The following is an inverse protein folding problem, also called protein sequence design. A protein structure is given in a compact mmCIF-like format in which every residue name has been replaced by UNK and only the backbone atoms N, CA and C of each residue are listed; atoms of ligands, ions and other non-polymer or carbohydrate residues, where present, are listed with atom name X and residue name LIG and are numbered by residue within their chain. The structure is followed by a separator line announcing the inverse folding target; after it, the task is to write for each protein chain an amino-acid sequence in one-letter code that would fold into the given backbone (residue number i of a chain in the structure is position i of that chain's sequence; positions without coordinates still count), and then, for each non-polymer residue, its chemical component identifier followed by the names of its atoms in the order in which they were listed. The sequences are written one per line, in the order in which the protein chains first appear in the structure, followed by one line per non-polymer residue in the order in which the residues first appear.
data_IF_881469531803
#
_entry.id   IF_881469531803
#
_cell.length_a   1.000
_cell.length_b   1.000
_cell.length_c   1.000
_cell.angle_alpha   90.00
_cell.angle_beta   90.00
_cell.angle_gamma   90.00
#
_symmetry.space_group_name_H-M   'P 1'
#
loop_
_entity.id
_entity.type
_entity.pdbx_description
1 polymer ?
#
# COMPACT_ATOMS: atom_id res chain seq x y z
N UNK A 1 -9.91 -2.04 9.33
CA UNK A 1 -8.40 -2.23 9.75
C UNK A 1 -8.04 -1.60 11.23
N UNK A 2 -7.44 -2.12 11.43
CA UNK A 2 -6.83 -1.44 13.74
C UNK A 2 -5.30 -0.87 13.01
N UNK A 3 -5.34 -0.13 13.74
CA UNK A 3 -3.92 0.86 14.06
C UNK A 3 -3.28 0.03 15.48
N UNK A 4 -2.21 -0.85 15.17
CA UNK A 4 -1.91 -1.32 16.97
C UNK A 4 -0.08 -0.30 16.70
N UNK A 5 0.63 -0.68 16.16
CA UNK A 5 1.98 -0.13 16.37
C UNK A 5 1.76 1.58 16.00
N UNK A 6 1.96 1.71 14.95
CA UNK A 6 1.54 3.02 14.53
C UNK A 6 0.98 4.27 15.46
N UNK A 7 -0.21 3.83 16.22
CA UNK A 7 -0.55 4.67 16.64
C UNK A 7 0.29 4.45 18.66
N UNK A 8 0.56 3.61 18.61
CA UNK A 8 1.05 3.29 20.00
C UNK A 8 2.96 4.33 19.79
N UNK A 9 3.16 4.41 18.42
CA UNK A 9 4.83 5.11 18.14
C UNK A 9 4.60 6.55 18.46
N UNK A 10 3.50 7.08 17.71
CA UNK A 10 2.53 8.07 17.46
C UNK A 10 2.35 8.65 19.14
N UNK A 11 1.80 7.94 19.71
CA UNK A 11 1.37 8.10 21.29
C UNK A 11 2.83 8.71 22.19
N UNK A 12 3.81 7.68 22.25
CA UNK A 12 5.01 7.70 22.47
C UNK A 12 5.87 8.86 22.10
N UNK A 13 5.67 9.33 21.32
CA UNK A 13 6.32 10.39 20.42
C UNK A 13 5.99 11.75 20.96
N UNK A 14 4.65 12.24 20.72
CA UNK A 14 4.14 13.47 20.55
C UNK A 14 2.69 13.67 21.62
N UNK A 15 2.01 11.96 22.47
CA UNK A 15 1.28 12.46 23.31
C UNK A 15 0.04 12.25 22.27
N UNK A 16 -1.06 12.88 22.38
CA UNK A 16 -2.34 12.95 21.74
C UNK A 16 -2.47 13.59 20.69
N UNK A 17 -1.19 14.63 20.43
CA UNK A 17 -0.92 15.72 19.29
C UNK A 17 -0.57 14.71 18.30
N UNK A 18 0.37 13.40 18.37
CA UNK A 18 0.99 12.57 17.60
C UNK A 18 0.16 12.13 17.21
N UNK A 19 -0.51 11.15 17.96
CA UNK A 19 -1.69 10.11 17.80
C UNK A 19 -2.81 11.14 16.40
N UNK A 20 -3.33 12.35 17.02
CA UNK A 20 -3.94 12.86 16.17
C UNK A 20 -3.41 13.49 14.53
N UNK A 21 -2.00 13.46 14.32
CA UNK A 21 -1.54 14.01 13.38
C UNK A 21 -1.12 12.78 12.48
N UNK A 22 -1.02 11.38 13.21
CA UNK A 22 -0.74 10.39 12.05
C UNK A 22 -2.45 9.91 11.51
N UNK A 23 -3.74 9.94 12.31
CA UNK A 23 -4.89 9.75 12.49
C UNK A 23 -4.82 10.27 10.77
N UNK A 24 -4.79 12.31 10.98
CA UNK A 24 -4.95 13.00 10.15
C UNK A 24 -3.99 13.04 8.51
N UNK A 25 -2.64 12.25 8.68
CA UNK A 25 -1.74 11.78 7.41
C UNK A 25 -2.37 10.38 7.18
N UNK A 26 -3.11 9.40 7.43
CA UNK A 26 -3.75 8.50 6.90
C UNK A 26 -4.83 8.85 6.16
N UNK A 27 -5.90 9.38 7.03
CA UNK A 27 -6.51 10.05 5.90
C UNK A 27 -6.43 10.92 4.81
N UNK A 28 -5.71 11.56 4.56
CA UNK A 28 -4.81 12.37 3.65
C UNK A 28 -4.45 11.51 2.08
N UNK A 29 -3.82 10.77 3.21
CA UNK A 29 -2.75 9.57 2.03
C UNK A 29 -4.09 8.41 1.55
N UNK A 30 -4.83 8.50 2.02
CA UNK A 30 -6.17 7.83 1.43
C UNK A 30 -6.86 8.44 0.37
N UNK A 31 -6.74 9.38 1.08
CA UNK A 31 -7.70 10.51 -0.53
C UNK A 31 -6.51 10.74 -1.50
N UNK A 32 -5.60 10.63 -1.55
CA UNK A 32 -4.49 10.40 -2.48
C UNK A 32 -4.11 9.45 -2.94
N UNK A 33 -4.31 8.26 -2.47
CA UNK A 33 -3.89 6.72 -2.82
C UNK A 33 -5.53 6.48 -3.86
N UNK A 34 -6.48 7.21 -3.21
CA UNK A 34 -7.95 6.74 -4.08
C UNK A 34 -7.81 7.78 -5.19
N UNK A 35 -7.25 8.87 -5.18
CA UNK A 35 -7.11 9.47 -6.27
C UNK A 35 -6.39 8.94 -7.46
N UNK A 36 -4.93 8.48 -7.08
CA UNK A 36 -4.43 8.06 -8.22
C UNK A 36 -4.60 6.48 -8.78
N UNK A 37 -5.49 5.93 -7.93
CA UNK A 37 -6.12 4.60 -8.79
C UNK A 37 -7.46 4.95 -9.32
N UNK A 38 -7.92 6.39 -9.30
CA UNK A 38 -9.16 6.31 -9.92
C UNK A 38 -10.56 5.78 -9.12
N UNK A 39 -10.55 5.82 -7.70
CA UNK A 39 -11.23 5.75 -6.69
C UNK A 39 -12.09 6.83 -6.33
N UNK A 40 -13.53 7.21 -6.21
CA UNK A 40 -13.91 7.68 -6.16
C UNK A 40 -14.76 8.05 -4.58
N UNK A 41 -14.34 6.74 -4.67
CA UNK A 41 -15.23 5.92 -2.18
C UNK A 41 -14.28 4.68 -2.49
N UNK A 42 -14.34 4.41 -0.85
CA UNK A 42 -13.46 3.26 -0.68
C UNK A 42 -14.24 2.16 -1.14
N UNK A 43 -15.16 1.77 -1.02
CA UNK A 43 -16.49 0.72 -1.52
C UNK A 43 -16.09 0.61 -3.35
N UNK A 44 -14.87 1.61 -3.92
CA UNK A 44 -14.68 1.26 -5.10
C UNK A 44 -13.49 1.05 -5.68
N UNK A 45 -12.67 0.63 -4.13
CA UNK A 45 -11.19 -0.14 -4.13
C UNK A 45 -11.36 -1.46 -4.13
N UNK A 46 -11.04 -2.45 -5.26
CA UNK A 46 -11.40 -3.80 -5.49
C UNK A 46 -10.11 -4.40 -6.04
N UNK A 47 -10.22 -5.33 -5.89
CA UNK A 47 -8.96 -6.31 -6.45
C UNK A 47 -8.35 -5.89 -8.22
N UNK A 48 -9.17 -5.52 -8.63
CA UNK A 48 -8.69 -4.93 -10.42
C UNK A 48 -7.80 -3.72 -9.92
N UNK A 49 -8.28 -2.89 -8.98
CA UNK A 49 -6.67 -1.71 -8.60
C UNK A 49 -5.55 -2.41 -8.07
N UNK A 50 -5.12 -3.32 -8.25
CA UNK A 50 -3.97 -4.54 -7.77
C UNK A 50 -3.42 -4.93 -8.96
N UNK A 51 -2.26 -4.91 -8.88
CA UNK A 51 -1.83 -5.97 -9.72
C UNK A 51 -1.17 -7.20 -8.97
N UNK A 52 -1.58 -8.79 -9.48
CA UNK A 52 -1.14 -9.83 -8.86
C UNK A 52 0.16 -10.03 -8.38
N UNK A 53 1.01 -9.46 -7.26
CA UNK A 53 2.05 -9.97 -6.28
C UNK A 53 2.61 -11.36 -7.17
N UNK A 54 3.76 -11.58 -7.15
CA UNK A 54 4.82 -12.84 -6.98
C UNK A 54 4.51 -13.81 -6.30
N UNK A 55 3.80 -14.50 -6.44
CA UNK A 55 2.89 -15.01 -4.71
C UNK A 55 3.41 -16.33 -4.91
N UNK A 56 4.42 -16.86 -4.61
CA UNK A 56 4.37 -18.59 -4.34
C UNK A 56 5.61 -19.75 -5.43
N UNK A 57 4.91 -19.27 -6.56
CA UNK A 57 5.79 -20.00 -7.70
C UNK A 57 5.46 -18.79 -8.84
N UNK A 58 6.55 -18.59 -8.96
CA UNK A 58 7.52 -17.96 -10.52
C UNK A 58 6.56 -18.41 -11.26
N UNK A 59 5.78 -17.49 -12.14
CA UNK A 59 5.47 -17.50 -13.15
C UNK A 59 5.95 -18.01 -14.68
N UNK A 60 6.15 -18.99 -15.35
CA UNK A 60 6.93 -19.51 -16.02
C UNK A 60 7.16 -19.01 -17.60
N UNK A 61 6.01 -17.43 -17.22
CA UNK A 61 6.61 -16.65 -18.22
C UNK A 61 7.45 -15.72 -18.44
N UNK A 62 8.29 -15.66 -17.03
CA UNK A 62 9.38 -15.57 -16.67
C UNK A 62 10.73 -15.60 -16.79
N UNK A 63 10.48 -16.60 -17.40
CA UNK A 63 11.91 -17.21 -17.54
C UNK A 63 12.74 -17.47 -18.66
N UNK A 64 12.14 -16.49 -20.27
CA UNK A 64 12.73 -16.54 -21.03
C UNK A 64 14.36 -15.55 -20.98
N UNK A 65 13.34 -14.61 -19.69
CA UNK A 65 14.11 -12.85 -19.40
C UNK A 65 16.01 -14.06 -19.43
N UNK A 66 16.10 -14.90 -18.80
CA UNK A 66 17.69 -15.09 -18.26
C UNK A 66 18.33 -15.58 -19.31
N UNK A 67 18.18 -15.66 -20.36
CA UNK A 67 18.96 -16.00 -21.44
C UNK A 67 19.08 -14.76 -22.35
N UNK A 68 19.72 -13.87 -21.75
CA UNK A 68 20.30 -12.77 -22.53
C UNK A 68 22.00 -13.47 -23.09
N UNK A 69 21.85 -13.33 -24.74
CA UNK A 69 22.71 -13.54 -25.51
C UNK A 69 24.43 -12.85 -24.87
N UNK A 70 25.03 -14.14 -24.81
CA UNK A 70 26.11 -14.34 -25.17
C UNK A 70 27.20 -14.99 -26.33
N UNK A 71 26.53 -14.08 -27.45
CA UNK A 71 27.43 -14.23 -28.69
C UNK A 71 29.09 -13.42 -27.73
#
# INVERSE_FOLDING_TARGET
VLLGRAFLYALATAGQAGVANLLNLIEKEMKVAMTLTGAKSISEITQDSLVQGLGKELPAALAPMAKGNAA
#
